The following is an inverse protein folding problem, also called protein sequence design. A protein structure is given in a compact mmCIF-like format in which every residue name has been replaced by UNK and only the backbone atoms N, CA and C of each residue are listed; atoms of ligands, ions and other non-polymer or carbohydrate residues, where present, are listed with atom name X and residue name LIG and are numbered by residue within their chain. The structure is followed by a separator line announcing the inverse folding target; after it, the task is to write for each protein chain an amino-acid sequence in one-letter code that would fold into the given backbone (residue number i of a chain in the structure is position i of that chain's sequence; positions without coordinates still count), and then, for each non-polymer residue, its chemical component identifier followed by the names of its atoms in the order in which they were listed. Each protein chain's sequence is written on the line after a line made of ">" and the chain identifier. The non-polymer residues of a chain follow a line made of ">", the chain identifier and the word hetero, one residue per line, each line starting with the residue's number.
data_IF_334219569178
#
_entry.id   IF_334219569178
#
_cell.length_a   1.000
_cell.length_b   1.000
_cell.length_c   1.000
_cell.angle_alpha   90.00
_cell.angle_beta   90.00
_cell.angle_gamma   90.00
#
_symmetry.space_group_name_H-M   'P 1'
#
loop_
_entity.id
_entity.type
_entity.pdbx_description
1 polymer ?
#
# COMPACT_ATOMS: atom_id res chain seq x y z
N UNK A 1 -2.22 -11.26 -0.83
CA UNK A 1 -1.04 -11.30 -0.37
C UNK A 1 -0.21 -10.13 -1.27
N UNK A 2 -0.69 -9.58 -1.83
CA UNK A 2 0.07 -8.34 -3.05
C UNK A 2 -0.46 -7.22 -2.15
N UNK A 3 -1.15 -7.02 -1.17
CA UNK A 3 -1.38 -6.38 -0.26
C UNK A 3 -0.63 -5.74 0.58
N UNK A 4 -0.48 -6.52 1.32
CA UNK A 4 0.82 -6.74 2.70
C UNK A 4 1.39 -6.49 1.72
N UNK A 5 2.48 -6.59 1.23
CA UNK A 5 3.80 -5.99 0.37
C UNK A 5 3.68 -4.68 0.12
N UNK A 6 2.66 -4.03 -0.71
CA UNK A 6 2.57 -2.83 -0.56
C UNK A 6 2.43 -1.60 0.63
N UNK A 7 1.61 -2.55 1.51
CA UNK A 7 1.50 -1.71 2.70
C UNK A 7 3.14 -1.47 3.16
N UNK A 8 3.62 -2.64 3.35
CA UNK A 8 5.52 -2.42 3.65
C UNK A 8 6.28 -1.63 3.01
N UNK A 9 5.58 -1.73 1.61
CA UNK A 9 6.49 -0.72 0.61
C UNK A 9 6.24 0.66 1.65
N UNK A 10 4.99 1.19 0.64
CA UNK A 10 4.37 2.15 1.91
C UNK A 10 5.00 2.97 3.08
N UNK A 11 5.29 2.05 3.94
CA UNK A 11 5.48 2.07 6.01
C UNK A 11 7.00 2.22 5.29
N UNK A 12 7.86 1.26 4.37
CA UNK A 12 9.01 1.53 4.31
C UNK A 12 10.00 3.26 3.74
N UNK A 13 8.78 3.58 2.92
CA UNK A 13 8.78 4.99 2.11
C UNK A 13 8.30 6.29 3.52
N UNK A 14 7.95 5.49 3.74
CA UNK A 14 7.57 6.71 5.35
C UNK A 14 8.83 6.39 6.46
N UNK A 15 9.30 6.12 6.36
CA UNK A 15 10.97 5.34 7.41
C UNK A 15 11.89 5.80 6.71
N UNK A 16 12.07 6.00 5.43
CA UNK A 16 12.57 7.04 4.66
C UNK A 16 12.75 8.22 4.98
N UNK A 17 11.77 8.61 4.20
CA UNK A 17 10.97 10.62 4.46
C UNK A 17 11.77 10.98 6.00
N UNK A 18 11.62 9.84 6.77
CA UNK A 18 12.44 10.68 8.41
C UNK A 18 13.88 10.75 8.42
N UNK A 19 14.17 9.91 7.44
CA UNK A 19 16.02 9.76 7.15
C UNK A 19 16.22 11.16 6.26
N UNK A 20 15.15 11.33 5.22
CA UNK A 20 15.37 11.77 3.98
C UNK A 20 16.13 13.27 4.69
N UNK A 21 16.90 14.36 4.37
CA UNK A 21 17.38 15.09 4.24
C UNK A 21 17.17 16.43 3.36
N UNK A 22 17.01 15.95 1.68
CA UNK A 22 16.72 16.77 0.42
C UNK A 22 14.99 16.58 1.01
N UNK A 23 14.44 17.97 0.54
CA UNK A 23 13.19 17.97 0.32
C UNK A 23 12.75 17.38 -1.14
N UNK A 24 13.40 17.39 -2.38
CA UNK A 24 12.88 16.17 -3.45
C UNK A 24 13.13 15.20 -2.85
N UNK A 25 13.83 14.54 -2.26
CA UNK A 25 13.67 13.10 -2.04
C UNK A 25 12.15 12.56 -0.72
N UNK A 26 11.95 13.70 -0.03
CA UNK A 26 11.02 13.52 1.02
C UNK A 26 9.28 13.86 -0.04
N UNK A 27 9.52 14.72 -1.21
CA UNK A 27 8.26 14.82 -2.08
C UNK A 27 8.58 13.39 -2.90
N UNK A 28 9.20 12.77 -3.24
CA UNK A 28 9.34 11.72 -4.08
C UNK A 28 8.79 10.57 -3.61
N UNK A 29 9.30 10.40 -1.87
CA UNK A 29 9.05 9.31 -1.07
C UNK A 29 7.42 8.99 -0.38
N UNK A 30 7.07 10.74 -0.64
CA UNK A 30 5.95 10.37 -0.21
C UNK A 30 5.10 9.92 -1.36
N UNK A 31 4.90 11.14 -2.33
CA UNK A 31 4.64 10.40 -3.50
C UNK A 31 4.04 8.78 -4.15
N UNK A 32 5.66 7.86 -3.58
CA UNK A 32 5.78 6.84 -3.65
C UNK A 32 4.92 5.84 -2.42
N UNK A 33 4.83 6.44 -1.53
CA UNK A 33 3.95 6.47 -0.15
C UNK A 33 2.52 5.68 -0.64
N UNK A 34 2.13 7.12 -1.38
CA UNK A 34 0.94 7.02 -1.91
C UNK A 34 0.43 6.47 -2.63
N UNK A 35 1.11 6.18 -3.95
CA UNK A 35 1.02 5.16 -4.68
C UNK A 35 1.11 3.66 -4.42
N UNK A 36 1.61 3.20 -3.22
CA UNK A 36 2.05 2.06 -2.71
C UNK A 36 0.33 1.68 -1.89
N UNK A 37 -0.07 2.89 -1.32
CA UNK A 37 -1.12 2.89 -0.43
C UNK A 37 -2.53 2.57 -1.20
N UNK A 38 -2.45 3.29 -2.50
CA UNK A 38 -3.59 3.06 -3.55
C UNK A 38 -3.40 1.47 -4.36
N UNK A 39 -2.25 1.49 -4.55
CA UNK A 39 -2.71 -0.04 -4.68
C UNK A 39 -2.33 -1.09 -3.66
N UNK A 40 -2.26 -1.02 -2.75
CA UNK A 40 -2.68 -1.91 -1.62
C UNK A 40 -4.19 -2.02 -1.06
N UNK A 41 -5.03 -0.73 -1.48
CA UNK A 41 -6.12 -0.92 -1.41
C UNK A 41 -6.98 -1.18 -2.49
N UNK A 42 -6.14 -1.18 -3.63
CA UNK A 42 -6.67 -1.66 -4.99
C UNK A 42 -6.57 -3.36 -5.02
N UNK A 43 -5.63 -3.86 -4.35
CA UNK A 43 -5.38 -4.54 -4.14
C UNK A 43 -6.04 -6.16 -3.86
N UNK A 44 -6.92 -5.38 -2.13
CA UNK A 44 -7.37 -5.55 -1.24
C UNK A 44 -8.88 -5.60 -1.89
N UNK A 45 -9.39 -4.74 -2.21
CA UNK A 45 -10.59 -4.55 -3.47
C UNK A 45 -10.81 -6.05 -4.38
N UNK A 46 -9.78 -6.16 -4.97
CA UNK A 46 -10.10 -7.22 -6.06
C UNK A 46 -10.25 -8.66 -5.43
N UNK A 47 -8.68 -8.69 -4.15
CA UNK A 47 -8.76 -9.80 -2.95
C UNK A 47 -10.11 -10.38 -3.16
N UNK A 48 -11.00 -9.04 -2.20
CA UNK A 48 -11.81 -9.23 -1.77
C UNK A 48 -13.49 -9.25 -2.81
N UNK A 49 -12.95 -8.92 -4.01
CA UNK A 49 -14.05 -9.04 -5.01
C UNK A 49 -13.78 -10.50 -5.66
N UNK A 50 -12.48 -11.21 -5.75
CA UNK A 50 -12.20 -12.15 -6.41
C UNK A 50 -13.12 -13.61 -5.37
N UNK A 51 -13.10 -12.86 -4.32
CA UNK A 51 -13.77 -14.37 -3.18
C UNK A 51 -15.44 -13.42 -2.74
N UNK A 52 -16.24 -13.69 -3.59
CA UNK A 52 -17.60 -13.54 -3.41
C UNK A 52 -18.37 -14.61 -2.85
N UNK A 53 -17.72 -15.37 -2.54
CA UNK A 53 -18.38 -16.81 -1.64
C UNK A 53 -18.54 -17.60 -0.56
N UNK A 54 -17.58 -16.86 0.57
CA UNK A 54 -17.53 -17.13 1.83
C UNK A 54 -18.78 -17.38 2.77
N UNK A 55 -20.11 -17.35 2.70
CA UNK A 55 -20.81 -17.00 3.32
C UNK A 55 -22.74 -17.08 2.79
N UNK A 56 -22.71 -18.95 2.09
CA UNK A 56 -24.13 -19.32 2.36
C UNK A 56 -23.89 -20.53 2.65
N UNK A 57 -23.92 -21.11 3.61
CA UNK A 57 -24.66 -22.37 4.22
C UNK A 57 -25.37 -21.71 5.67
N UNK A 58 -26.35 -21.26 5.46
CA UNK A 58 -27.31 -21.56 6.32
C UNK A 58 -28.04 -23.08 6.25
#
# INVERSE_FOLDING_TARGET
>A
MQSAFFRQMAQQCRDMMRRARAEEARQQLQLWAEEFDAHAEAAEAEENSRNPHGGANC
#
